data_IF_523145394417
#
_entry.id   IF_523145394417
#
_cell.length_a   1.000
_cell.length_b   1.000
_cell.length_c   1.000
_cell.angle_alpha   90.00
_cell.angle_beta   90.00
_cell.angle_gamma   90.00
#
_symmetry.space_group_name_H-M   'P 1'
#
loop_
_entity.id
_entity.type
_entity.pdbx_description
1 polymer ?
#
# COMPACT_ATOMS: atom_id res chain seq x y z
N UNK A 1 -22.76 -4.90 -22.02
CA UNK A 1 -22.07 -4.22 -21.30
C UNK A 1 -22.48 -4.02 -19.76
N UNK A 2 -21.73 -5.09 -19.11
CA UNK A 2 -22.19 -5.36 -17.83
C UNK A 2 -21.20 -4.40 -17.00
N UNK A 3 -20.82 -3.16 -16.30
CA UNK A 3 -20.90 -2.61 -15.61
C UNK A 3 -20.14 -3.35 -14.49
N UNK A 4 -19.02 -3.42 -14.07
CA UNK A 4 -18.48 -4.39 -12.90
C UNK A 4 -18.71 -3.00 -11.45
N UNK A 5 -19.16 -3.74 -10.53
CA UNK A 5 -19.32 -2.80 -9.23
C UNK A 5 -17.98 -2.44 -8.92
N UNK A 6 -17.94 -1.32 -8.96
CA UNK A 6 -16.95 -0.10 -8.39
C UNK A 6 -17.03 -0.85 -6.58
N UNK A 7 -16.14 -1.22 -5.84
CA UNK A 7 -16.01 -1.97 -5.32
C UNK A 7 -16.05 -0.09 -4.16
N UNK A 8 -17.42 -0.41 -3.30
CA UNK A 8 -17.03 0.83 -2.02
C UNK A 8 -15.55 1.10 -1.63
N UNK A 9 -15.09 1.98 -2.04
CA UNK A 9 -13.78 2.16 -1.15
C UNK A 9 -14.14 2.84 0.05
N UNK A 10 -13.32 1.53 0.98
CA UNK A 10 -13.66 1.91 2.80
C UNK A 10 -12.69 3.24 3.03
N UNK A 11 -13.09 3.61 3.89
CA UNK A 11 -12.19 4.86 4.19
C UNK A 11 -10.99 4.24 4.09
N UNK A 12 -10.05 5.06 3.92
CA UNK A 12 -8.21 5.20 3.44
C UNK A 12 -7.96 4.71 4.99
N UNK A 13 -7.13 3.34 5.33
CA UNK A 13 -6.90 3.33 6.80
C UNK A 13 -6.31 4.69 7.00
N UNK A 14 -5.17 5.05 6.31
CA UNK A 14 -4.42 6.20 6.46
C UNK A 14 -4.61 7.29 5.64
N UNK A 15 -5.18 8.22 5.91
CA UNK A 15 -5.15 9.85 5.14
C UNK A 15 -3.95 10.07 4.35
N UNK A 16 -4.01 10.23 3.12
CA UNK A 16 -2.61 10.67 2.11
C UNK A 16 -2.50 12.37 2.54
N UNK A 17 -2.23 12.43 3.66
CA UNK A 17 -1.94 13.97 4.15
C UNK A 17 -0.57 13.49 5.49
N UNK A 18 0.11 14.61 5.65
CA UNK A 18 1.44 14.81 6.78
C UNK A 18 0.88 14.62 8.28
N UNK A 19 -0.10 14.92 7.99
CA UNK A 19 -1.10 14.48 9.44
C UNK A 19 -1.50 13.08 9.63
N UNK A 20 -2.31 12.56 8.51
CA UNK A 20 -2.51 11.30 8.90
C UNK A 20 -1.66 9.93 9.03
N UNK A 21 -0.96 10.19 7.53
CA UNK A 21 0.82 9.50 7.83
C UNK A 21 1.41 9.67 9.66
N UNK A 22 1.63 10.78 10.04
CA UNK A 22 1.96 11.02 11.47
C UNK A 22 1.66 10.30 12.38
N UNK A 23 0.43 10.21 12.35
CA UNK A 23 -0.96 9.97 13.65
C UNK A 23 -0.60 8.52 14.00
N UNK A 24 -0.42 7.67 12.98
CA UNK A 24 -0.24 6.42 12.48
C UNK A 24 1.31 5.42 13.04
N UNK A 25 2.00 6.65 12.96
CA UNK A 25 3.69 6.14 13.31
C UNK A 25 3.96 6.54 14.50
N UNK A 26 5.19 5.56 15.06
CA UNK A 26 5.51 5.53 16.61
C UNK A 26 6.45 7.19 16.78
N UNK A 27 6.98 7.20 17.86
CA UNK A 27 7.31 8.28 17.75
C UNK A 27 9.14 8.87 16.93
N UNK A 28 9.87 7.35 16.83
CA UNK A 28 11.05 7.51 15.97
C UNK A 28 10.44 7.95 14.66
N UNK A 29 9.65 7.52 14.21
CA UNK A 29 9.84 6.94 12.90
C UNK A 29 9.14 8.59 12.27
N UNK A 30 7.95 8.78 13.28
CA UNK A 30 7.24 10.25 13.12
C UNK A 30 8.12 11.16 13.03
N UNK A 31 9.06 11.58 13.61
CA UNK A 31 10.39 12.37 13.71
C UNK A 31 11.05 12.72 12.43
N UNK A 32 11.34 11.06 12.09
CA UNK A 32 11.89 10.78 10.92
C UNK A 32 11.14 11.34 9.68
N UNK A 33 10.03 10.66 9.43
CA UNK A 33 8.73 11.07 8.64
C UNK A 33 9.00 12.69 8.31
N UNK A 34 8.71 13.64 9.15
CA UNK A 34 9.12 14.94 9.39
C UNK A 34 10.25 15.36 8.96
N UNK A 35 11.76 14.67 9.58
CA UNK A 35 12.64 15.35 8.85
C UNK A 35 13.36 15.44 7.70
N UNK A 36 12.82 14.39 7.02
CA UNK A 36 12.43 13.86 5.50
C UNK A 36 11.53 14.60 4.71
N UNK A 37 10.68 15.08 5.33
CA UNK A 37 9.55 15.54 4.66
C UNK A 37 9.89 17.62 4.58
N UNK A 38 10.53 17.65 5.76
CA UNK A 38 10.87 19.52 6.00
C UNK A 38 12.02 19.79 4.89
N UNK A 39 13.11 18.40 4.75
CA UNK A 39 14.68 18.64 4.02
C UNK A 39 14.24 18.42 2.26
N UNK A 40 12.85 17.41 2.10
CA UNK A 40 12.84 17.50 0.66
C UNK A 40 12.74 18.83 -0.22
N UNK A 41 12.89 18.75 -1.29
CA UNK A 41 12.83 20.22 -2.44
C UNK A 41 11.40 19.98 -2.68
N UNK A 42 10.58 21.13 -3.15
CA UNK A 42 9.03 20.66 -3.34
C UNK A 42 8.27 19.69 -4.20
N UNK A 43 9.43 19.54 -5.40
CA UNK A 43 9.14 18.50 -6.28
C UNK A 43 9.93 17.01 -5.69
N UNK A 44 10.23 16.95 -4.67
CA UNK A 44 10.38 15.72 -3.90
C UNK A 44 9.64 15.51 -2.77
N UNK A 45 8.96 16.43 -2.36
CA UNK A 45 7.94 15.83 -1.25
C UNK A 45 6.78 14.79 -1.57
N UNK A 46 6.10 15.27 -2.49
CA UNK A 46 4.96 14.07 -3.25
C UNK A 46 5.80 12.35 -3.36
N UNK A 47 6.89 12.54 -3.32
CA UNK A 47 7.76 11.37 -3.50
C UNK A 47 7.87 10.66 -2.28
N UNK A 48 8.18 11.68 -1.59
CA UNK A 48 8.57 12.02 0.20
C UNK A 48 7.15 10.79 0.62
N UNK A 49 6.05 11.80 0.98
CA UNK A 49 5.01 11.84 1.33
C UNK A 49 4.21 10.14 0.69
N UNK A 50 4.48 9.63 -0.69
CA UNK A 50 3.54 8.79 -0.66
C UNK A 50 4.73 7.18 -0.75
N UNK A 51 6.06 7.44 -0.29
CA UNK A 51 6.79 6.61 0.44
C UNK A 51 6.45 6.03 1.71
N UNK A 52 5.98 7.15 2.17
CA UNK A 52 5.56 6.88 3.94
C UNK A 52 4.43 6.91 3.88
N UNK A 53 3.82 6.95 3.26
CA UNK A 53 2.38 6.39 3.22
C UNK A 53 2.23 5.02 2.83
N UNK A 54 2.90 4.45 2.00
CA UNK A 54 3.20 2.86 1.31
C UNK A 54 3.78 2.40 3.13
N UNK A 55 4.23 2.88 3.75
CA UNK A 55 4.80 2.03 4.94
C UNK A 55 4.34 2.28 5.47
N UNK A 56 3.20 3.12 6.19
CA UNK A 56 2.08 3.49 6.89
C UNK A 56 0.93 2.39 7.11
N UNK A 57 0.54 2.17 5.33
CA UNK A 57 -0.28 1.21 5.26
C UNK A 57 -0.25 -0.06 5.73
N UNK A 58 1.04 -0.47 5.22
CA UNK A 58 1.54 -1.62 6.20
C UNK A 58 1.51 -2.04 7.14
N UNK A 59 2.07 -1.05 8.18
CA UNK A 59 2.32 -1.01 9.36
C UNK A 59 0.48 -0.95 9.98
N UNK A 60 -0.43 -0.67 9.08
CA UNK A 60 -1.49 -0.62 9.56
C UNK A 60 -2.52 -1.81 8.83
N UNK A 61 -1.61 -2.78 8.35
CA UNK A 61 -2.80 -3.65 8.03
C UNK A 61 -3.22 -4.59 9.12
N UNK A 62 -4.33 -5.21 9.13
CA UNK A 62 -4.55 -5.97 9.86
C UNK A 62 -4.24 -7.74 9.78
N UNK A 63 -3.79 -7.80 8.81
CA UNK A 63 -3.51 -8.88 8.02
C UNK A 63 -2.03 -8.98 8.01
N UNK A 64 -1.21 -8.07 8.65
CA UNK A 64 0.31 -7.68 8.33
C UNK A 64 1.21 -9.02 9.06
N UNK A 65 0.82 -9.19 10.48
CA UNK A 65 1.50 -10.07 11.20
C UNK A 65 1.19 -11.33 10.79
N UNK A 66 -0.12 -12.41 10.19
CA UNK A 66 -0.34 -13.00 9.64
C UNK A 66 0.41 -13.38 8.31
N UNK A 67 0.49 -12.46 7.17
CA UNK A 67 1.06 -12.53 5.87
C UNK A 67 2.46 -12.36 6.22
N UNK A 68 3.54 -11.88 6.99
CA UNK A 68 4.49 -11.64 7.35
C UNK A 68 4.63 -13.45 7.64
N UNK A 69 4.47 -13.57 8.54
CA UNK A 69 4.76 -15.15 9.42
C UNK A 69 4.08 -16.12 7.86
N UNK A 70 3.31 -16.10 7.38
CA UNK A 70 2.64 -17.31 6.32
C UNK A 70 4.02 -16.76 4.90
N UNK A 71 4.74 -15.65 5.20
CA UNK A 71 5.07 -15.38 3.99
C UNK A 71 7.09 -15.97 4.78
N UNK A 72 7.36 -16.39 5.80
CA UNK A 72 8.35 -16.35 6.52
C UNK A 72 8.27 -18.11 6.81
N UNK A 73 7.15 -18.86 6.75
CA UNK A 73 7.19 -19.89 6.81
C UNK A 73 6.72 -21.03 5.41
N UNK A 74 7.01 -19.84 4.14
CA UNK A 74 6.83 -20.64 3.14
C UNK A 74 4.93 -20.90 2.55
N UNK A 75 4.28 -20.38 3.19
CA UNK A 75 2.66 -21.40 3.10
C UNK A 75 2.24 -19.95 2.44
N UNK A 76 2.34 -19.01 2.49
CA UNK A 76 1.83 -18.32 1.49
C UNK A 76 0.96 -18.03 0.45
N UNK A 77 0.20 -18.05 0.04
CA UNK A 77 -1.09 -18.76 -1.57
C UNK A 77 0.10 -17.66 -2.71
N UNK A 78 0.57 -19.03 -3.18
CA UNK A 78 1.57 -18.20 -4.32
C UNK A 78 0.10 -18.67 -5.69
N UNK A 79 0.20 -18.05 -6.56
CA UNK A 79 -0.33 -18.59 -7.95
C UNK A 79 0.40 -18.08 -9.08
N UNK A 80 1.05 -18.80 -10.06
CA UNK A 80 1.53 -18.86 -11.66
C UNK A 80 1.26 -17.80 -12.16
N UNK A 81 2.45 -16.78 -12.74
CA UNK A 81 1.79 -15.51 -13.23
C UNK A 81 1.02 -16.03 -14.57
N UNK A 82 1.21 -17.15 -15.03
CA UNK A 82 0.52 -18.16 -16.40
C UNK A 82 -0.91 -17.80 -16.21
N UNK A 83 -0.99 -18.26 -14.51
CA UNK A 83 -2.78 -18.49 -14.48
C UNK A 83 -3.22 -16.79 -13.78
N UNK A 84 -1.98 -16.10 -13.98
CA UNK A 84 -2.69 -14.52 -13.62
C UNK A 84 -3.09 -13.62 -14.84
N UNK A 85 -1.86 -13.86 -15.40
CA UNK A 85 -2.42 -13.57 -17.49
C UNK A 85 -3.71 -14.24 -17.47
N UNK A 86 -4.08 -15.39 -17.82
CA UNK A 86 -5.02 -16.31 -18.38
C UNK A 86 -6.05 -15.82 -17.58
N UNK A 87 -6.52 -15.62 -16.38
CA UNK A 87 -7.43 -14.61 -15.52
C UNK A 87 -7.94 -13.49 -16.10
N UNK A 88 -6.48 -12.24 -16.69
CA UNK A 88 -6.69 -11.29 -17.17
C UNK A 88 -7.14 -10.80 -18.42
N UNK A 89 -7.11 -12.13 -19.10
CA UNK A 89 -7.03 -12.11 -20.55
C UNK A 89 -8.70 -12.46 -20.65
N UNK A 90 -9.06 -13.84 -19.66
CA UNK A 90 -10.56 -14.06 -19.57
C UNK A 90 -11.12 -13.20 -18.99
N UNK A 91 -10.86 -12.17 -18.44
CA UNK A 91 -11.59 -11.08 -18.10
C UNK A 91 -11.71 -9.36 -18.75
N UNK A 92 -10.64 -9.84 -20.23
CA UNK A 92 -11.15 -8.60 -20.80
C UNK A 92 -10.16 -7.65 -20.33
N UNK A 93 -8.94 -7.37 -19.98
CA UNK A 93 -8.18 -6.85 -18.92
C UNK A 93 -7.16 -6.66 -20.05
N UNK A 94 -5.48 -5.37 -19.74
CA UNK A 94 -4.80 -5.45 -20.66
C UNK A 94 -3.73 -6.50 -19.99
N UNK A 95 -3.04 -6.99 -20.34
CA UNK A 95 -1.50 -7.91 -20.47
C UNK A 95 -0.40 -7.14 -21.62
N UNK A 96 0.08 -6.04 -21.05
CA UNK A 96 1.39 -5.46 -21.51
C UNK A 96 2.67 -5.87 -20.74
#
# INVERSE_FOLDING_TARGET
MTAQPIHPHGPERVPRNAEGIAAVLDGAQRMEFYRELLAAAPEEAEGVLRRWWCEAMLETDPAGDRLTAAALDGTLPTTAVGDVIERRRSAGLPVE
#
